data_IF_253798319566
#
_entry.id   IF_253798319566
#
_cell.length_a   1.000
_cell.length_b   1.000
_cell.length_c   1.000
_cell.angle_alpha   90.00
_cell.angle_beta   90.00
_cell.angle_gamma   90.00
#
_symmetry.space_group_name_H-M   'P 1'
#
loop_
_entity.id
_entity.type
_entity.pdbx_description
1 polymer ?
#
# COMPACT_ATOMS: atom_id res chain seq x y z
N UNK A 1 18.41 11.89 -4.22
CA UNK A 1 17.48 13.07 -4.53
C UNK A 1 16.54 12.31 -5.09
N UNK A 2 16.58 10.84 -6.21
CA UNK A 2 15.54 10.35 -7.15
C UNK A 2 14.73 9.45 -5.67
N UNK A 3 15.24 9.30 -4.28
CA UNK A 3 14.41 7.93 -4.17
C UNK A 3 13.58 8.45 -3.17
N UNK A 4 12.79 7.74 -2.32
CA UNK A 4 11.62 8.23 -1.19
C UNK A 4 11.41 9.17 -0.54
N UNK A 5 12.39 9.81 -0.01
CA UNK A 5 13.35 11.15 0.65
C UNK A 5 13.32 12.34 -0.47
N UNK A 6 13.21 12.44 -1.74
CA UNK A 6 13.67 12.92 -2.65
C UNK A 6 12.35 13.64 -3.61
N UNK A 7 12.31 13.94 -4.87
CA UNK A 7 11.79 13.74 -6.12
C UNK A 7 10.85 12.93 -6.41
N UNK A 8 10.19 11.33 -5.65
CA UNK A 8 9.40 10.46 -5.51
C UNK A 8 8.93 10.55 -4.24
N UNK A 9 9.23 11.51 -3.04
CA UNK A 9 8.37 11.70 -1.89
C UNK A 9 7.10 12.11 -2.27
N UNK A 10 6.76 12.78 -3.16
CA UNK A 10 5.05 13.18 -3.39
C UNK A 10 4.64 12.81 -4.36
N UNK A 11 5.19 12.65 -5.02
CA UNK A 11 5.01 12.16 -6.90
C UNK A 11 5.37 10.65 -7.09
N UNK A 12 5.03 10.01 -7.67
CA UNK A 12 5.52 8.34 -8.18
C UNK A 12 6.08 8.83 -9.54
N UNK A 13 5.59 10.29 -10.40
CA UNK A 13 6.19 10.50 -11.50
C UNK A 13 6.60 12.06 -11.70
N UNK A 14 7.91 12.43 -12.15
CA UNK A 14 8.64 13.94 -11.99
C UNK A 14 9.01 13.75 -13.73
N UNK A 15 9.05 15.63 -13.55
CA UNK A 15 9.61 15.87 -14.93
C UNK A 15 11.07 16.89 -14.87
N UNK A 16 11.34 16.97 -16.32
CA UNK A 16 12.82 17.24 -15.99
C UNK A 16 12.87 18.88 -15.46
N UNK A 17 11.74 20.08 -15.27
CA UNK A 17 12.14 21.24 -14.38
C UNK A 17 11.62 20.63 -12.53
N UNK A 18 11.30 19.31 -12.48
CA UNK A 18 10.85 19.01 -11.19
C UNK A 18 12.45 18.16 -10.56
N UNK A 19 13.20 18.06 -11.44
CA UNK A 19 14.41 17.62 -11.25
C UNK A 19 15.85 19.04 -11.19
N UNK A 20 15.64 19.71 -11.81
CA UNK A 20 16.41 21.21 -12.28
C UNK A 20 16.14 21.38 -10.65
N UNK A 21 14.93 22.03 -10.45
CA UNK A 21 15.09 22.89 -9.44
C UNK A 21 15.33 22.56 -7.44
N UNK A 22 15.26 21.23 -7.47
CA UNK A 22 15.85 20.98 -6.21
C UNK A 22 17.38 20.54 -6.45
N UNK A 23 18.14 20.29 -7.36
CA UNK A 23 19.69 20.22 -7.98
C UNK A 23 19.86 21.91 -8.02
N UNK A 24 19.58 22.89 -8.32
CA UNK A 24 19.51 24.06 -8.45
C UNK A 24 19.81 24.43 -6.83
N UNK A 25 18.74 24.31 -6.42
CA UNK A 25 18.68 24.92 -4.51
C UNK A 25 19.84 23.68 -3.76
N UNK A 26 20.62 22.98 -4.22
CA UNK A 26 21.83 22.44 -3.32
C UNK A 26 22.93 23.07 -3.62
N UNK A 27 23.02 23.66 -4.64
CA UNK A 27 24.46 24.16 -5.53
C UNK A 27 24.66 25.41 -4.70
N UNK A 28 25.81 25.49 -4.57
CA UNK A 28 26.30 27.16 -4.34
C UNK A 28 26.19 28.20 -4.81
N UNK A 29 25.62 29.28 -4.36
CA UNK A 29 25.67 29.93 -5.08
C UNK A 29 26.61 30.39 -5.74
N UNK A 30 26.47 30.67 -7.35
CA UNK A 30 27.62 31.34 -8.71
C UNK A 30 27.26 29.40 -9.52
N UNK A 31 26.79 28.65 -8.86
CA UNK A 31 26.70 27.40 -10.12
C UNK A 31 25.65 27.64 -11.63
N UNK A 32 27.13 27.96 -12.07
CA UNK A 32 25.92 28.05 -14.02
C UNK A 32 24.99 27.44 -13.82
N UNK A 33 23.94 27.84 -14.58
CA UNK A 33 22.72 27.07 -15.41
C UNK A 33 23.27 26.02 -16.24
N UNK A 34 24.10 26.34 -16.83
CA UNK A 34 24.58 25.12 -17.55
C UNK A 34 24.93 23.95 -17.35
N UNK A 35 25.35 23.76 -15.86
CA UNK A 35 25.85 22.53 -14.84
C UNK A 35 25.01 22.08 -13.83
N UNK A 36 24.11 23.51 -13.58
CA UNK A 36 22.74 22.47 -13.15
C UNK A 36 22.30 21.82 -14.50
N UNK A 37 22.26 21.84 -15.03
CA UNK A 37 21.35 21.21 -16.25
C UNK A 37 22.11 19.70 -16.69
N UNK A 38 23.48 20.01 -16.92
CA UNK A 38 24.36 18.80 -17.23
C UNK A 38 24.36 17.31 -15.88
N UNK A 39 23.82 18.35 -14.66
CA UNK A 39 23.79 16.88 -13.31
C UNK A 39 22.26 16.40 -13.51
N UNK A 40 21.13 17.20 -14.20
CA UNK A 40 20.00 17.18 -14.09
C UNK A 40 19.77 16.17 -14.96
N UNK A 41 20.32 16.31 -16.31
CA UNK A 41 20.43 15.16 -17.59
C UNK A 41 21.54 14.07 -16.92
N UNK A 42 22.33 13.90 -16.70
CA UNK A 42 22.97 12.21 -15.86
C UNK A 42 21.83 11.88 -15.07
N UNK A 43 21.28 12.66 -13.76
CA UNK A 43 20.50 12.25 -13.05
C UNK A 43 19.05 11.40 -13.94
N UNK A 44 18.48 11.94 -14.99
CA UNK A 44 17.48 11.51 -15.80
C UNK A 44 18.45 10.71 -16.92
N UNK A 45 19.20 9.95 -17.02
CA UNK A 45 19.90 9.07 -18.03
C UNK A 45 19.15 7.46 -17.49
N UNK A 46 18.84 7.17 -18.56
CA UNK A 46 18.30 5.46 -18.68
C UNK A 46 18.97 4.48 -17.56
N UNK A 47 20.18 4.93 -16.79
CA UNK A 47 20.56 3.85 -15.86
C UNK A 47 19.99 3.87 -15.04
N UNK A 48 19.39 5.23 -14.25
CA UNK A 48 18.89 5.41 -12.98
C UNK A 48 17.05 5.65 -12.87
N UNK A 49 16.73 5.77 -14.20
CA UNK A 49 15.53 6.52 -14.04
C UNK A 49 14.74 6.11 -15.68
N UNK A 50 13.11 5.77 -15.79
CA UNK A 50 12.43 4.98 -16.86
C UNK A 50 11.98 6.32 -17.18
N UNK A 51 11.74 6.89 -18.30
CA UNK A 51 10.72 7.56 -19.71
C UNK A 51 9.22 6.45 -19.30
N UNK A 52 8.54 7.61 -18.75
CA UNK A 52 7.11 6.99 -18.96
C UNK A 52 6.33 7.46 -20.23
N UNK A 53 6.66 8.53 -20.07
CA UNK A 53 5.89 9.55 -21.60
C UNK A 53 6.91 10.22 -22.10
N UNK A 54 6.96 10.67 -23.55
CA UNK A 54 7.36 11.19 -24.48
C UNK A 54 7.58 12.85 -23.84
N UNK A 55 8.51 13.87 -24.40
CA UNK A 55 8.18 15.48 -24.65
C UNK A 55 7.35 15.51 -25.70
N UNK A 56 5.97 16.56 -25.51
CA UNK A 56 5.72 16.79 -26.64
C UNK A 56 5.28 18.60 -26.15
N UNK A 57 4.93 19.57 -27.65
CA UNK A 57 5.23 21.04 -27.25
C UNK A 57 4.20 21.05 -25.98
N UNK A 58 4.56 21.96 -25.54
CA UNK A 58 4.00 22.40 -23.93
C UNK A 58 3.73 21.68 -22.73
N UNK A 59 4.25 19.84 -22.82
CA UNK A 59 4.41 18.97 -21.81
C UNK A 59 5.53 18.41 -22.01
N UNK A 60 6.27 18.39 -20.98
CA UNK A 60 7.84 18.01 -20.79
C UNK A 60 7.58 16.60 -20.38
N UNK A 61 8.62 15.40 -20.65
CA UNK A 61 8.62 14.14 -20.53
C UNK A 61 8.45 13.90 -19.27
N UNK A 62 7.69 12.66 -18.56
CA UNK A 62 7.46 12.23 -17.36
C UNK A 62 8.43 11.15 -17.17
N UNK A 63 9.08 11.10 -15.95
CA UNK A 63 9.72 9.71 -15.37
C UNK A 63 9.40 9.50 -14.35
N UNK A 64 9.71 8.36 -13.78
CA UNK A 64 9.70 7.66 -12.72
C UNK A 64 11.07 6.60 -12.47
N UNK A 65 11.25 5.98 -11.55
CA UNK A 65 12.65 5.68 -11.19
C UNK A 65 12.57 3.89 -10.92
N UNK A 66 13.53 3.40 -11.38
CA UNK A 66 13.99 2.01 -11.91
C UNK A 66 13.31 1.28 -10.43
N UNK A 67 13.86 1.88 -9.36
CA UNK A 67 13.22 1.21 -8.16
C UNK A 67 11.60 1.57 -7.66
N UNK A 68 11.09 2.12 -8.06
CA UNK A 68 9.67 2.58 -8.17
C UNK A 68 8.62 1.57 -9.06
N UNK A 69 9.30 1.60 -10.45
CA UNK A 69 8.94 0.43 -10.59
C UNK A 69 9.16 -0.90 -10.52
N UNK A 70 10.11 -1.26 -10.02
CA UNK A 70 10.78 -2.64 -8.97
C UNK A 70 9.69 -2.98 -8.08
N UNK A 71 9.31 -2.08 -7.11
CA UNK A 71 8.19 -2.06 -6.30
C UNK A 71 7.01 -2.34 -6.53
N UNK A 72 6.53 -1.60 -7.37
CA UNK A 72 5.54 -2.04 -8.09
C UNK A 72 5.16 -3.08 -8.69
N UNK A 73 5.89 -3.77 -9.69
CA UNK A 73 5.96 -5.03 -10.09
C UNK A 73 6.29 -5.73 -9.44
N UNK A 74 6.79 -5.79 -8.10
CA UNK A 74 6.65 -6.65 -6.65
C UNK A 74 5.74 -6.81 -5.54
N UNK A 75 4.53 -5.51 -5.94
CA UNK A 75 3.47 -5.37 -5.29
C UNK A 75 2.37 -6.18 -6.08
N UNK A 76 2.43 -5.94 -7.07
CA UNK A 76 1.42 -6.32 -8.36
C UNK A 76 2.00 -7.84 -7.97
N UNK A 77 2.94 -8.77 -8.40
CA UNK A 77 2.99 -9.55 -8.26
C UNK A 77 3.12 -10.49 -6.92
N UNK A 78 3.17 -9.85 -5.89
CA UNK A 78 2.26 -10.28 -4.58
C UNK A 78 1.03 -10.43 -4.86
N UNK A 79 0.57 -9.87 -5.13
CA UNK A 79 -1.19 -9.72 -5.31
C UNK A 79 -2.00 -11.00 -6.05
N UNK A 80 -1.22 -11.27 -6.98
CA UNK A 80 -1.69 -12.10 -7.60
C UNK A 80 -1.26 -13.57 -7.26
N UNK A 81 -0.17 -13.50 -6.36
CA UNK A 81 -0.05 -14.84 -5.59
C UNK A 81 -1.03 -15.01 -4.50
N UNK A 82 -1.66 -14.28 -4.14
CA UNK A 82 -2.89 -14.43 -3.27
C UNK A 82 -3.92 -15.13 -3.89
N UNK A 83 -3.75 -16.26 -3.15
CA UNK A 83 -5.41 -17.07 -3.46
C UNK A 83 -6.60 -16.40 -3.55
N UNK A 84 -7.16 -16.63 -4.63
CA UNK A 84 -8.93 -15.97 -4.58
C UNK A 84 -9.76 -16.13 -3.43
N UNK A 85 -9.74 -17.41 -3.32
CA UNK A 85 -10.90 -18.00 -2.00
C UNK A 85 -9.54 -18.49 -0.48
N UNK A 86 -9.81 -18.29 0.34
CA UNK A 86 -8.95 -18.57 1.56
C UNK A 86 -10.21 -19.31 2.50
N UNK A 87 -10.17 -20.43 2.97
CA UNK A 87 -10.54 -21.28 3.88
C UNK A 87 -11.38 -20.93 5.24
N UNK A 88 -10.72 -19.32 5.29
CA UNK A 88 -10.72 -18.79 6.70
C UNK A 88 -12.17 -17.49 7.18
N UNK A 89 -13.44 -18.09 6.75
CA UNK A 89 -14.40 -17.22 6.80
C UNK A 89 -14.31 -17.60 8.40
N UNK A 90 -14.47 -16.41 9.63
CA UNK A 90 -14.91 -16.60 11.02
C UNK A 90 -16.71 -16.85 10.79
N UNK A 91 -16.88 -17.40 11.89
CA UNK A 91 -18.80 -17.76 11.99
C UNK A 91 -19.68 -16.40 11.65
N UNK A 92 -20.54 -15.79 11.13
CA UNK A 92 -21.07 -14.64 11.41
C UNK A 92 -21.22 -14.39 13.19
N UNK A 93 -21.66 -15.21 13.60
CA UNK A 93 -21.98 -15.12 14.90
C UNK A 93 -21.03 -14.66 16.45
N UNK A 94 -19.52 -14.93 15.69
CA UNK A 94 -18.71 -15.23 16.25
C UNK A 94 -17.97 -13.45 15.83
N UNK A 95 -18.55 -13.04 14.85
CA UNK A 95 -18.25 -11.85 14.26
C UNK A 95 -19.11 -10.83 14.71
N UNK A 96 -19.95 -11.28 14.85
CA UNK A 96 -20.76 -10.27 15.53
C UNK A 96 -20.50 -9.94 17.07
N UNK A 97 -20.01 -11.01 18.07
CA UNK A 97 -19.75 -10.57 19.05
C UNK A 97 -18.45 -9.91 19.24
N UNK A 98 -17.68 -9.78 18.11
CA UNK A 98 -16.57 -9.30 18.55
C UNK A 98 -16.79 -7.73 17.85
N UNK A 99 -17.66 -7.28 16.82
CA UNK A 99 -18.04 -6.30 16.13
C UNK A 99 -18.79 -5.30 18.10
N UNK A 100 -19.72 -6.45 18.52
CA UNK A 100 -20.42 -5.69 19.66
C UNK A 100 -19.37 -4.86 20.65
N UNK A 101 -18.30 -6.11 21.20
CA UNK A 101 -17.15 -5.47 22.10
C UNK A 101 -16.60 -4.61 21.81
N UNK A 102 -16.33 -4.72 20.41
CA UNK A 102 -15.30 -3.00 20.17
C UNK A 102 -16.36 -1.80 20.15
N UNK A 103 -17.65 -1.80 19.72
CA UNK A 103 -18.52 -1.33 19.26
C UNK A 103 -18.58 -0.53 20.93
N UNK A 104 -18.86 -0.93 22.01
CA UNK A 104 -18.96 -0.46 23.32
C UNK A 104 -17.76 -0.61 24.11
N UNK A 105 -16.38 -1.00 23.74
CA UNK A 105 -15.31 -0.84 24.16
C UNK A 105 -14.55 0.91 23.18
N UNK A 106 -14.48 0.54 22.26
CA UNK A 106 -13.81 1.29 21.73
C UNK A 106 -14.69 2.61 20.55
N UNK A 107 -16.16 2.40 20.42
CA UNK A 107 -17.11 3.00 20.09
C UNK A 107 -17.03 3.15 18.41
N UNK A 108 -17.12 1.93 18.04
CA UNK A 108 -16.86 1.44 16.63
C UNK A 108 -18.36 2.10 16.15
N UNK A 109 -18.37 2.99 14.49
CA UNK A 109 -19.41 3.54 14.15
C UNK A 109 -19.68 2.61 13.18
N UNK A 110 -21.11 2.21 12.69
CA UNK A 110 -21.97 1.85 11.83
C UNK A 110 -21.17 1.35 10.59
N UNK A 111 -20.71 2.24 9.96
CA UNK A 111 -19.63 1.82 9.14
C UNK A 111 -18.35 1.00 9.18
N UNK A 112 -17.72 1.32 10.45
CA UNK A 112 -16.74 0.52 10.55
C UNK A 112 -17.36 -0.63 11.20
N UNK A 113 -18.08 -0.97 11.93
CA UNK A 113 -18.54 -2.42 12.50
C UNK A 113 -19.21 -3.24 10.74
N UNK A 114 -19.43 -2.58 9.78
CA UNK A 114 -19.88 -3.30 8.44
C UNK A 114 -18.81 -3.60 7.33
N UNK A 115 -17.46 -2.65 7.93
CA UNK A 115 -16.47 -2.84 7.16
C UNK A 115 -15.42 -4.57 7.95
N UNK A 116 -15.46 -3.97 9.01
CA UNK A 116 -15.06 -5.58 9.91
C UNK A 116 -16.15 -6.76 9.23
N UNK A 117 -17.23 -6.63 9.23
CA UNK A 117 -18.57 -7.70 9.00
C UNK A 117 -18.20 -8.09 7.53
N UNK A 118 -17.70 -7.28 6.43
CA UNK A 118 -17.83 -7.61 5.17
C UNK A 118 -16.08 -8.51 5.06
N UNK A 119 -15.16 -7.74 5.62
CA UNK A 119 -14.12 -8.20 5.73
C UNK A 119 -13.94 -9.91 6.40
N UNK A 120 -14.44 -10.14 8.05
CA UNK A 120 -14.33 -11.33 8.30
C UNK A 120 -15.17 -12.51 8.17
N UNK A 121 -15.93 -12.13 7.54
CA UNK A 121 -16.51 -13.17 6.73
C UNK A 121 -16.80 -13.28 5.21
N UNK A 122 -16.09 -12.31 4.34
CA UNK A 122 -15.75 -12.43 3.04
C UNK A 122 -14.18 -13.29 3.01
N UNK A 123 -14.37 -14.69 1.88
CA UNK A 123 -13.79 -15.93 1.42
C UNK A 123 -12.29 -15.64 0.66
N UNK A 124 -12.71 -14.30 0.55
CA UNK A 124 -11.52 -13.49 -0.41
C UNK A 124 -10.20 -13.81 0.21
N UNK A 125 -9.03 -13.89 -0.55
CA UNK A 125 -7.63 -13.77 -0.30
C UNK A 125 -6.89 -12.37 0.25
N UNK A 126 -7.81 -11.25 -0.66
CA UNK A 126 -7.36 -9.92 -0.50
C UNK A 126 -9.04 -9.02 -0.34
N UNK A 127 -8.66 -7.84 0.35
CA UNK A 127 -9.39 -7.36 0.83
C UNK A 127 -8.66 -5.61 0.96
N UNK A 128 -9.87 -4.88 0.80
CA UNK A 128 -9.62 -3.22 0.82
C UNK A 128 -10.80 -2.67 2.29
N UNK A 129 -9.68 -1.93 2.72
CA UNK A 129 -10.68 -1.00 3.42
C UNK A 129 -10.24 0.28 3.21
N UNK A 130 -11.07 1.19 3.22
CA UNK A 130 -11.02 2.51 2.32
C UNK A 130 -11.35 3.16 4.08
N UNK A 131 -11.16 4.66 3.62
CA UNK A 131 -11.10 5.88 4.45
C UNK A 131 -10.13 6.80 5.21
N UNK A 132 -11.30 7.99 5.10
CA UNK A 132 -10.32 9.36 4.70
C UNK A 132 -9.30 9.47 5.88
N UNK A 133 -8.45 9.91 6.33
CA UNK A 133 -7.48 10.14 7.41
C UNK A 133 -7.83 10.26 8.78
N UNK A 134 -7.73 10.06 9.76
CA UNK A 134 -8.59 9.37 11.26
C UNK A 134 -9.65 9.23 10.81
N UNK A 135 -10.54 8.35 10.38
CA UNK A 135 -11.91 7.89 10.11
C UNK A 135 -11.93 6.71 10.85
N UNK A 136 -10.50 6.16 11.80
CA UNK A 136 -10.50 4.89 12.64
C UNK A 136 -10.13 3.73 11.91
N UNK A 137 -9.46 3.81 10.32
CA UNK A 137 -9.28 2.62 9.81
C UNK A 137 -8.46 1.63 10.91
N UNK A 138 -7.50 1.99 12.18
CA UNK A 138 -7.31 1.30 13.29
C UNK A 138 -7.87 0.74 13.76
N UNK A 139 -8.80 1.46 14.44
CA UNK A 139 -9.86 0.55 15.34
C UNK A 139 -10.89 -0.43 14.63
N UNK A 140 -11.10 -0.80 13.35
CA UNK A 140 -11.39 -1.43 12.41
C UNK A 140 -10.88 -2.83 12.33
N UNK A 141 -9.46 -2.34 11.83
CA UNK A 141 -8.12 -3.33 11.94
C UNK A 141 -8.20 -4.08 12.81
N UNK A 142 -7.96 -3.36 14.23
CA UNK A 142 -8.07 -4.14 15.31
C UNK A 142 -9.34 -5.55 15.90
N UNK A 143 -10.28 -4.76 15.28
CA UNK A 143 -10.99 -5.48 15.48
C UNK A 143 -11.02 -6.55 14.30
N UNK A 144 -11.06 -6.60 13.26
CA UNK A 144 -11.03 -7.57 12.43
C UNK A 144 -9.96 -8.22 12.58
N UNK A 145 -8.72 -7.96 13.31
CA UNK A 145 -8.05 -8.78 13.41
C UNK A 145 -7.87 -9.51 14.61
N UNK A 146 -8.51 -9.20 15.17
CA UNK A 146 -9.17 -10.16 16.41
C UNK A 146 -10.17 -11.44 16.07
N UNK A 147 -10.90 -10.74 15.18
CA UNK A 147 -11.95 -11.75 14.69
C UNK A 147 -11.07 -12.94 13.73
N UNK A 148 -10.15 -12.68 13.12
CA UNK A 148 -9.07 -13.10 12.35
C UNK A 148 -8.12 -14.14 13.59
N UNK A 149 -7.69 -14.01 14.34
CA UNK A 149 -7.06 -14.52 15.48
C UNK A 149 -8.03 -15.87 16.42
N UNK A 150 -9.04 -15.42 15.81
CA UNK A 150 -10.07 -16.05 16.78
C UNK A 150 -10.45 -17.34 15.94
N UNK A 151 -10.52 -16.90 14.74
CA UNK A 151 -10.39 -17.98 13.47
C UNK A 151 -9.80 -18.69 13.59
N UNK A 152 -8.36 -18.75 13.38
CA UNK A 152 -7.38 -19.46 14.03
C UNK A 152 -7.24 -19.88 14.84
N UNK A 153 -6.87 -19.66 16.17
CA UNK A 153 -7.22 -20.55 17.17
C UNK A 153 -8.13 -21.43 17.33
N UNK A 154 -9.46 -21.56 16.89
CA UNK A 154 -10.56 -22.44 16.06
C UNK A 154 -10.60 -23.23 15.19
N UNK A 155 -10.13 -22.95 14.24
CA UNK A 155 -9.46 -23.79 13.19
C UNK A 155 -8.99 -24.97 13.74
N UNK A 156 -7.53 -24.77 13.66
CA UNK A 156 -6.80 -25.79 14.38
C UNK A 156 -7.52 -27.12 15.32
N UNK A 157 -8.52 -26.77 16.68
CA UNK A 157 -9.35 -27.52 17.28
C UNK A 157 -10.22 -27.68 15.91
N UNK A 158 -10.30 -27.79 15.01
CA UNK A 158 -10.94 -28.85 14.08
C UNK A 158 -10.48 -29.66 13.35
N UNK A 159 -9.14 -29.83 12.70
CA UNK A 159 -8.39 -30.12 11.93
C UNK A 159 -7.76 -31.11 12.76
N UNK A 160 -7.46 -31.66 13.46
CA UNK A 160 -7.18 -32.85 14.08
C UNK A 160 -7.39 -34.27 13.37
N UNK A 161 -8.29 -34.03 11.75
CA UNK A 161 -8.01 -34.95 10.87
C UNK A 161 -7.14 -34.04 9.96
N UNK A 162 -6.32 -34.07 9.47
CA UNK A 162 -6.21 -34.26 7.74
C UNK A 162 -5.97 -32.77 7.41
N UNK A 163 -4.64 -32.04 7.99
CA UNK A 163 -4.72 -30.73 7.14
C UNK A 163 -2.85 -30.77 6.65
N UNK A 164 -2.46 -31.25 5.83
CA UNK A 164 -1.08 -30.81 5.48
C UNK A 164 -1.08 -29.56 4.47
N UNK A 165 -0.04 -28.71 5.10
CA UNK A 165 0.12 -26.99 4.66
C UNK A 165 0.40 -25.99 5.90
N UNK A 166 1.87 -25.49 5.99
CA UNK A 166 2.24 -24.68 6.91
C UNK A 166 1.95 -24.03 6.82
N UNK A 167 1.19 -23.21 7.34
CA UNK A 167 0.74 -22.23 7.68
C UNK A 167 0.99 -20.84 8.39
N UNK A 168 2.37 -20.47 7.79
CA UNK A 168 3.31 -19.13 8.49
C UNK A 168 3.26 -18.42 7.13
N UNK A 169 2.84 -17.23 7.48
CA UNK A 169 2.98 -15.87 6.38
C UNK A 169 2.46 -15.46 5.27
N UNK A 170 1.43 -14.98 5.48
CA UNK A 170 1.16 -14.27 3.79
C UNK A 170 -0.12 -12.95 4.16
N UNK A 171 0.12 -12.16 5.14
CA UNK A 171 -0.78 -11.00 4.96
C UNK A 171 -0.70 -9.77 4.90
N UNK A 172 -0.37 -9.35 3.49
CA UNK A 172 -0.12 -7.12 3.63
C UNK A 172 -1.44 -6.29 3.82
N UNK A 173 -1.75 -5.82 4.60
CA UNK A 173 -2.74 -4.59 4.73
C UNK A 173 -1.74 -3.57 4.12
N UNK A 174 -2.11 -2.80 2.52
CA UNK A 174 -2.59 -1.78 2.31
C UNK A 174 -3.32 -0.69 2.58
N UNK A 175 -2.39 0.57 3.49
CA UNK A 175 -3.37 1.47 3.54
C UNK A 175 -3.46 2.56 2.61
N UNK A 176 -4.95 2.73 1.56
CA UNK A 176 -4.56 4.12 0.71
C UNK A 176 -4.71 4.99 1.08
N UNK A 177 -4.33 6.25 0.41
CA UNK A 177 -4.88 7.32 0.67
C UNK A 177 -6.63 7.87 0.52
N UNK A 178 -7.28 8.21 1.31
CA UNK A 178 -8.25 9.21 0.90
C UNK A 178 -8.41 9.78 0.09
N UNK A 179 -9.78 10.00 -1.00
CA UNK A 179 -9.24 11.00 -2.19
C UNK A 179 -9.97 12.09 -1.64
#
# INVERSE_FOLDING_TARGET
MLGPAGLTARSTTFTRPDAIMPIAERLPHGASASYVVEIADRLLAPSAVERLEEATPGRPAAYTTRELLRCEHELVATAQRIPETTPRAVSARTVERIVETHTRRDGLTSEQADAVRILATSERGLGLLGGAARSGKTSSLAAFAEALDYGRLHADRRGAGECRGDVSANWLAVAGPGN
#
